data_IF_983398705916
#
_entry.id   IF_983398705916
#
_cell.length_a   1.000
_cell.length_b   1.000
_cell.length_c   1.000
_cell.angle_alpha   90.00
_cell.angle_beta   90.00
_cell.angle_gamma   90.00
#
_symmetry.space_group_name_H-M   'P 1'
#
loop_
_entity.id
_entity.type
_entity.pdbx_description
1 polymer ?
#
# COMPACT_ATOMS: atom_id res chain seq x y z
N UNK A 1 26.70 26.40 5.27
CA UNK A 1 25.51 25.62 4.03
C UNK A 1 24.48 26.21 3.19
N UNK A 2 24.65 26.05 1.83
CA UNK A 2 23.34 26.73 1.40
C UNK A 2 22.38 26.34 1.48
N UNK A 3 21.08 26.75 0.90
CA UNK A 3 20.17 26.26 1.33
C UNK A 3 19.49 25.33 0.11
N UNK A 4 20.35 25.03 -0.76
CA UNK A 4 20.29 23.85 -1.87
C UNK A 4 20.62 22.40 -1.08
N UNK A 5 21.82 22.43 -0.36
CA UNK A 5 21.97 21.98 0.04
C UNK A 5 21.64 20.80 1.46
N UNK A 6 20.73 22.06 2.16
CA UNK A 6 20.25 21.89 3.38
C UNK A 6 19.03 20.99 2.70
N UNK A 7 18.48 21.17 1.51
CA UNK A 7 17.08 20.49 0.72
C UNK A 7 17.58 19.50 0.21
N UNK A 8 18.96 18.99 -0.71
CA UNK A 8 19.13 17.91 -0.87
C UNK A 8 19.21 16.98 0.24
N UNK A 9 19.80 17.32 1.56
CA UNK A 9 20.25 16.28 2.69
C UNK A 9 19.02 15.92 3.16
N UNK A 10 17.64 16.70 3.34
CA UNK A 10 16.47 16.51 3.47
C UNK A 10 15.74 15.30 2.90
N UNK A 11 15.73 15.50 1.18
CA UNK A 11 15.18 14.45 0.35
C UNK A 11 16.23 13.25 0.77
N UNK A 12 17.40 13.30 0.61
CA UNK A 12 18.40 11.71 0.91
C UNK A 12 17.69 11.08 1.85
N UNK A 13 17.56 11.55 2.89
CA UNK A 13 17.07 11.40 4.23
C UNK A 13 15.91 10.60 4.31
N UNK A 14 14.82 11.23 3.62
CA UNK A 14 13.67 10.88 3.15
C UNK A 14 14.33 9.49 2.40
N UNK A 15 14.65 9.45 1.48
CA UNK A 15 14.50 8.41 0.83
C UNK A 15 15.31 7.30 1.66
N UNK A 16 16.15 7.76 2.20
CA UNK A 16 16.80 6.34 3.16
C UNK A 16 15.92 5.74 4.12
N UNK A 17 15.06 6.62 4.98
CA UNK A 17 14.25 6.23 5.68
C UNK A 17 13.06 5.56 5.45
N UNK A 18 12.30 5.62 3.92
CA UNK A 18 11.28 5.37 3.23
C UNK A 18 12.06 3.87 2.56
N UNK A 19 13.07 3.89 1.95
CA UNK A 19 13.66 2.57 1.76
C UNK A 19 14.09 1.47 2.80
N UNK A 20 14.27 2.35 4.18
CA UNK A 20 14.45 1.26 5.15
C UNK A 20 12.96 0.75 5.79
N UNK A 21 11.92 1.73 5.77
CA UNK A 21 10.77 1.18 5.96
C UNK A 21 10.28 0.08 5.09
N UNK A 22 10.92 0.55 3.78
CA UNK A 22 9.98 -0.61 2.96
C UNK A 22 10.51 -2.08 3.35
N UNK A 23 12.10 -2.23 3.44
CA UNK A 23 12.74 -3.34 3.58
C UNK A 23 12.15 -4.26 4.75
N UNK A 24 12.19 -3.22 6.07
CA UNK A 24 11.41 -3.59 7.31
C UNK A 24 10.03 -4.60 6.68
N UNK A 25 8.91 -3.64 6.14
CA UNK A 25 7.67 -4.25 5.75
C UNK A 25 7.68 -5.20 5.54
N UNK A 26 8.75 -5.51 4.00
CA UNK A 26 8.77 -6.85 3.03
C UNK A 26 9.13 -8.15 4.43
N UNK A 27 10.17 -8.10 5.05
CA UNK A 27 10.81 -9.04 5.97
C UNK A 27 9.90 -9.52 6.60
N UNK A 28 9.18 -8.21 7.16
CA UNK A 28 7.87 -8.91 8.36
C UNK A 28 7.03 -9.68 7.60
N UNK A 29 6.56 -9.33 6.23
CA UNK A 29 5.34 -9.87 5.75
C UNK A 29 6.07 -11.46 5.52
N UNK A 30 7.39 -11.46 4.40
CA UNK A 30 7.71 -12.82 4.72
C UNK A 30 7.81 -13.38 5.73
N UNK A 31 8.44 -13.05 6.67
CA UNK A 31 8.91 -14.14 7.88
C UNK A 31 7.54 -14.54 8.30
N UNK A 32 6.12 -13.70 8.12
CA UNK A 32 4.91 -14.52 8.77
C UNK A 32 3.74 -15.13 7.56
N UNK A 33 4.71 -15.59 6.44
CA UNK A 33 4.39 -16.19 5.27
C UNK A 33 3.14 -15.33 4.48
N UNK A 34 3.15 -14.14 4.53
CA UNK A 34 2.07 -13.40 4.06
C UNK A 34 2.62 -12.84 2.86
N UNK A 35 1.92 -13.07 1.43
CA UNK A 35 2.63 -13.75 -0.20
C UNK A 35 2.13 -12.11 -0.70
N UNK A 36 3.02 -11.16 -0.10
CA UNK A 36 2.61 -9.58 -0.35
C UNK A 36 3.16 -8.79 -0.97
N UNK A 37 3.55 -7.99 -1.76
CA UNK A 37 4.65 -7.10 -2.01
C UNK A 37 4.03 -5.68 -1.17
N UNK A 38 5.11 -5.13 -0.60
CA UNK A 38 4.97 -3.35 -0.67
C UNK A 38 4.18 -2.65 -1.11
N UNK A 39 4.41 -2.98 -2.39
CA UNK A 39 2.95 -2.05 -3.39
C UNK A 39 1.33 -2.53 -2.98
N UNK A 40 1.38 -3.75 -3.16
CA UNK A 40 0.70 -4.85 -2.83
C UNK A 40 -0.25 -4.06 -1.24
N UNK A 41 1.29 -3.91 -0.42
CA UNK A 41 0.10 -3.25 0.48
C UNK A 41 -0.30 -2.03 0.88
N UNK A 42 0.43 -1.26 -0.35
CA UNK A 42 -0.12 -0.03 -0.15
C UNK A 42 -1.64 0.34 -0.19
N UNK A 43 -1.83 -0.45 -1.53
CA UNK A 43 -3.33 -0.80 -1.83
C UNK A 43 -4.09 -1.11 -1.18
N UNK A 44 -3.99 -2.30 -0.55
CA UNK A 44 -4.73 -2.36 0.88
C UNK A 44 -5.30 -1.83 1.75
N UNK A 45 -4.01 -1.37 2.25
CA UNK A 45 -4.05 -0.20 3.44
C UNK A 45 -4.71 1.27 2.74
N UNK A 46 -5.12 1.52 1.93
CA UNK A 46 -5.87 2.22 1.10
C UNK A 46 -7.31 1.38 1.34
N UNK A 47 -7.59 0.27 1.27
CA UNK A 47 -8.95 -0.63 1.03
C UNK A 47 -9.65 -0.81 2.54
N UNK A 48 -8.43 -1.69 3.12
CA UNK A 48 -8.45 -1.18 4.79
C UNK A 48 -9.43 -0.10 5.50
N UNK A 49 -9.12 1.20 5.00
CA UNK A 49 -9.40 2.04 5.61
C UNK A 49 -10.86 2.78 4.91
N UNK A 50 -11.02 2.26 3.65
CA UNK A 50 -12.34 2.67 2.79
C UNK A 50 -12.32 1.92 1.43
N UNK A 51 -13.48 1.18 1.51
CA UNK A 51 -13.49 -0.01 0.28
C UNK A 51 -14.56 1.05 -0.28
N UNK A 52 -14.82 0.25 -1.70
CA UNK A 52 -15.51 0.97 -2.85
C UNK A 52 -14.91 2.31 -3.34
N UNK A 53 -13.65 2.53 -3.79
CA UNK A 53 -12.71 3.33 -4.21
C UNK A 53 -12.32 2.75 -5.91
N UNK A 54 -12.95 3.71 -6.55
CA UNK A 54 -12.62 3.84 -7.92
C UNK A 54 -10.88 3.39 -8.00
N UNK A 55 -10.49 2.60 -9.12
CA UNK A 55 -9.14 2.66 -9.80
C UNK A 55 -8.14 3.75 -10.13
N UNK A 56 -9.20 4.78 -10.60
CA UNK A 56 -8.41 6.45 -10.71
C UNK A 56 -7.66 6.69 -9.03
N UNK A 57 -8.66 6.80 -8.55
CA UNK A 57 -8.65 7.44 -7.09
C UNK A 57 -7.56 6.71 -6.10
N UNK A 58 -7.62 5.11 -6.41
CA UNK A 58 -6.60 4.44 -5.37
C UNK A 58 -4.83 4.63 -6.21
N UNK A 59 -4.89 5.31 -7.53
CA UNK A 59 -3.61 5.54 -8.10
C UNK A 59 -3.11 6.64 -8.20
N UNK A 60 -4.12 7.61 -7.63
CA UNK A 60 -3.77 8.61 -6.89
C UNK A 60 -3.11 9.11 -5.15
N UNK A 61 -3.97 7.85 -4.97
CA UNK A 61 -3.59 8.14 -3.18
C UNK A 61 -1.97 7.40 -2.98
N UNK A 62 -2.16 5.92 -3.99
CA UNK A 62 -0.87 5.99 -4.03
C UNK A 62 0.35 6.01 -4.85
N UNK A 63 0.06 7.10 -5.60
CA UNK A 63 0.90 7.92 -6.48
C UNK A 63 1.82 7.17 -7.44
N UNK A 64 1.19 6.31 -8.04
CA UNK A 64 1.17 5.42 -9.14
C UNK A 64 0.18 5.43 -10.19
N UNK A 65 0.93 5.00 -11.55
CA UNK A 65 0.03 5.43 -12.47
C UNK A 65 -0.81 4.21 -13.03
N UNK A 66 -1.20 4.57 -14.06
CA UNK A 66 -2.39 3.58 -14.50
C UNK A 66 -2.26 2.05 -14.36
N UNK A 67 -1.34 2.27 -14.68
CA UNK A 67 -0.45 0.71 -15.72
C UNK A 67 0.03 -0.44 -14.27
N UNK A 68 0.79 0.47 -13.94
CA UNK A 68 1.18 -0.01 -12.46
C UNK A 68 0.05 -0.70 -11.49
N UNK A 69 -0.88 0.48 -11.04
CA UNK A 69 -2.16 -0.02 -10.19
C UNK A 69 -2.72 -1.20 -11.05
N UNK A 70 -2.60 -1.02 -12.45
CA UNK A 70 -3.86 -2.02 -12.90
C UNK A 70 -3.46 -3.58 -12.45
N UNK A 71 -1.89 -3.40 -12.72
CA UNK A 71 -1.27 -5.11 -12.73
C UNK A 71 -1.19 -5.07 -11.24
N UNK A 72 -1.85 -4.43 -10.21
CA UNK A 72 -1.62 -4.60 -8.48
C UNK A 72 -2.96 -5.17 -8.14
N UNK A 73 -3.55 -4.49 -8.86
CA UNK A 73 -5.21 -5.02 -8.84
C UNK A 73 -5.57 -6.27 -9.54
N UNK A 74 -4.78 -6.69 -10.69
CA UNK A 74 -4.90 -8.28 -10.88
C UNK A 74 -4.21 -8.75 -10.35
N UNK A 75 -3.41 -8.66 -9.54
CA UNK A 75 -2.50 -9.22 -8.66
C UNK A 75 -3.27 -9.74 -7.38
N UNK A 76 -3.76 -8.45 -6.92
CA UNK A 76 -4.82 -9.11 -5.59
C UNK A 76 -6.11 -9.42 -6.11
N UNK A 77 -6.27 -9.44 -6.96
CA UNK A 77 -8.15 -10.32 -7.31
C UNK A 77 -7.18 -11.63 -7.37
N UNK A 78 -5.85 -12.13 -8.20
CA UNK A 78 -5.84 -13.75 -8.29
C UNK A 78 -5.35 -13.95 -6.77
N UNK A 79 -5.49 -13.38 -5.97
CA UNK A 79 -4.99 -14.10 -4.62
C UNK A 79 -6.69 -13.66 -4.03
N UNK A 80 -7.30 -13.91 -4.38
CA UNK A 80 -8.68 -13.25 -3.72
C UNK A 80 -8.67 -12.59 -2.89
N UNK A 81 -8.14 -11.51 -3.13
CA UNK A 81 -7.77 -10.54 -1.77
C UNK A 81 -9.30 -9.26 -2.16
N UNK A 82 -9.63 -9.05 -3.20
CA UNK A 82 -9.80 -7.95 -3.72
C UNK A 82 -11.25 -8.15 -4.75
N UNK A 83 -12.05 -7.72 -4.84
CA UNK A 83 -13.09 -7.51 -6.43
C UNK A 83 -12.96 -6.47 -6.96
N UNK A 84 -13.32 -6.13 -8.48
CA UNK A 84 -14.06 -5.06 -8.78
C UNK A 84 -15.52 -5.39 -9.43
N UNK A 85 -15.87 -4.11 -8.93
CA UNK A 85 -17.53 -3.91 -9.20
C UNK A 85 -17.66 -3.03 -10.39
N UNK A 86 -18.73 -2.98 -11.19
CA UNK A 86 -18.85 -1.84 -12.11
C UNK A 86 -19.56 -0.35 -11.16
N UNK A 87 -19.23 0.76 -11.55
CA UNK A 87 -19.74 1.59 -10.75
C UNK A 87 -20.88 2.11 -11.42
N UNK A 88 -22.65 2.20 -10.19
CA UNK A 88 -23.61 2.68 -10.75
C UNK A 88 -24.01 3.48 -12.10
N UNK A 89 -23.02 4.27 -12.46
CA UNK A 89 -23.53 5.33 -13.42
C UNK A 89 -22.65 5.31 -15.07
N UNK A 90 -21.47 4.47 -14.77
CA UNK A 90 -20.41 4.96 -15.69
C UNK A 90 -19.24 2.95 -15.65
N UNK A 91 -19.61 2.34 -16.57
CA UNK A 91 -18.84 0.85 -16.47
C UNK A 91 -17.42 1.33 -16.63
N UNK A 92 -16.55 2.38 -16.87
CA UNK A 92 -15.75 2.57 -17.12
C UNK A 92 -14.85 2.78 -15.87
N UNK A 93 -15.44 3.48 -14.89
CA UNK A 93 -15.21 3.89 -13.28
C UNK A 93 -15.42 2.32 -12.56
N UNK A 94 -14.63 1.62 -12.66
CA UNK A 94 -14.80 0.16 -11.51
C UNK A 94 -14.36 0.73 -10.70
N UNK A 95 -14.90 -0.10 -8.95
CA UNK A 95 -14.79 0.28 -7.57
C UNK A 95 -14.43 -1.21 -7.46
N UNK A 96 -13.60 -0.52 -6.56
CA UNK A 96 -12.59 -1.96 -5.63
C UNK A 96 -12.92 -2.50 -4.21
N UNK A 97 -13.35 -3.48 -4.22
CA UNK A 97 -14.22 -3.75 -2.59
C UNK A 97 -12.87 -4.96 -2.49
N UNK A 98 -12.71 -4.95 -1.41
CA UNK A 98 -12.42 -6.09 -0.21
C UNK A 98 -13.00 -7.35 -0.35
N UNK A 99 -12.35 -8.29 -0.24
CA UNK A 99 -13.41 -9.81 -0.35
C UNK A 99 -13.16 -10.15 1.07
N UNK A 100 -14.00 -10.96 1.76
CA UNK A 100 -14.06 -11.50 3.52
C UNK A 100 -12.42 -12.01 3.52
N UNK A 101 -11.54 -12.73 2.64
CA UNK A 101 -10.41 -12.73 3.03
C UNK A 101 -9.35 -11.81 2.70
N UNK A 102 -9.47 -10.90 2.30
CA UNK A 102 -8.65 -9.58 2.18
C UNK A 102 -9.23 -8.52 3.35
N UNK A 103 -10.70 -8.79 3.72
CA UNK A 103 -10.60 -8.18 5.41
C UNK A 103 -9.98 -9.02 6.24
N UNK A 104 -10.23 -9.95 6.23
CA UNK A 104 -9.58 -11.02 7.46
C UNK A 104 -7.93 -10.86 7.49
N UNK A 105 -7.39 -10.67 6.56
CA UNK A 105 -6.07 -10.34 6.25
C UNK A 105 -5.63 -9.36 7.48
N UNK A 106 -6.34 -8.27 7.32
CA UNK A 106 -5.74 -6.99 7.81
C UNK A 106 -5.88 -7.23 9.33
N UNK A 107 -6.38 -8.46 10.29
CA UNK A 107 -6.21 -8.60 11.60
C UNK A 107 -4.65 -9.09 11.72
N UNK A 108 -3.93 -10.02 10.41
CA UNK A 108 -2.95 -10.12 10.39
C UNK A 108 -1.67 -8.95 10.43
N UNK A 109 -1.88 -8.37 9.46
CA UNK A 109 -0.68 -7.28 8.69
C UNK A 109 -1.22 -6.15 9.78
N UNK A 110 -2.23 -5.90 9.99
CA UNK A 110 -1.67 -4.57 11.03
C UNK A 110 -1.41 -4.07 11.81
N UNK A 111 -1.43 -5.14 12.99
CA UNK A 111 -0.32 -5.00 14.08
C UNK A 111 1.02 -5.41 13.75
N UNK A 112 1.30 -5.97 12.66
CA UNK A 112 2.72 -6.65 12.04
C UNK A 112 3.52 -4.79 11.31
N UNK A 113 2.58 -4.02 10.76
CA UNK A 113 2.91 -2.51 10.64
C UNK A 113 2.97 -1.76 11.46
N UNK A 114 2.15 -1.57 12.63
CA UNK A 114 2.15 -0.80 13.47
C UNK A 114 3.15 -0.93 14.53
N UNK A 115 3.85 -2.11 14.76
CA UNK A 115 4.89 -2.33 15.03
C UNK A 115 6.02 -1.74 14.69
N UNK A 116 6.19 -1.89 13.25
CA UNK A 116 7.16 -1.44 12.35
C UNK A 116 7.21 0.66 12.29
N UNK A 117 6.26 1.09 12.37
CA UNK A 117 5.72 2.26 13.09
C UNK A 117 5.99 3.06 14.15
N UNK A 118 5.74 1.90 15.23
CA UNK A 118 6.49 2.31 16.76
C UNK A 118 8.14 2.54 16.82
N UNK A 119 8.54 1.00 15.69
CA UNK A 119 9.93 0.96 16.06
C UNK A 119 10.70 2.35 15.24
N UNK A 120 10.23 2.58 13.86
CA UNK A 120 10.68 4.47 13.32
C UNK A 120 10.80 4.95 14.15
N UNK A 121 9.10 5.52 14.46
CA UNK A 121 9.14 6.43 15.47
C UNK A 121 9.91 6.32 16.75
N UNK A 122 10.23 5.53 17.22
CA UNK A 122 11.49 5.29 18.75
C UNK A 122 12.50 6.00 17.94
N UNK A 123 13.06 5.63 17.29
CA UNK A 123 14.30 5.54 16.31
C UNK A 123 14.46 7.01 15.65
N UNK A 124 13.44 8.02 15.68
CA UNK A 124 13.63 9.45 15.29
C UNK A 124 13.50 10.57 16.23
#
# INVERSE_FOLDING_TARGET
MTNNESERELVLQTLRTWMAFRQAVQRVLKRHNVDMTFEMLQVMNCLWNKQGISQQSLAEKTAKDKACLTNLINNLEKKNWVIRKEGPSDRRNRLIFLTPQGEELALTVKPLINDIYAQTGAEM
#
